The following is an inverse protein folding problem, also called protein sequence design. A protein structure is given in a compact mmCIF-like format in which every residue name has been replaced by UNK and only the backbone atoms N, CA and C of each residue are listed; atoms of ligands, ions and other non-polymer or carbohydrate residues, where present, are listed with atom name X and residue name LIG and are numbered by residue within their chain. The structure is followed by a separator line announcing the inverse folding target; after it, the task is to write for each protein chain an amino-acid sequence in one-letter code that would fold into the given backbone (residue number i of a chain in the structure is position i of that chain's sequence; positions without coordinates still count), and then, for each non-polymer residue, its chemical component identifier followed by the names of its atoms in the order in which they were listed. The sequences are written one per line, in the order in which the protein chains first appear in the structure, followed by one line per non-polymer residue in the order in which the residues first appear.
data_IF_337195551382
#
_entry.id   IF_337195551382
#
_cell.length_a   1.000
_cell.length_b   1.000
_cell.length_c   1.000
_cell.angle_alpha   90.00
_cell.angle_beta   90.00
_cell.angle_gamma   90.00
#
_symmetry.space_group_name_H-M   'P 1'
#
loop_
_entity.id
_entity.type
_entity.pdbx_description
1 polymer ?
#
# COMPACT_ATOMS: atom_id res chain seq x y z
N UNK A 1 17.13 -0.63 -23.83
CA UNK A 1 16.72 -0.35 -22.52
C UNK A 1 16.82 1.11 -22.27
N UNK A 2 15.70 1.89 -22.02
CA UNK A 2 15.28 2.99 -21.72
C UNK A 2 15.41 2.93 -19.99
N UNK A 3 16.29 3.99 -19.49
CA UNK A 3 16.91 3.89 -17.73
C UNK A 3 15.85 4.16 -16.91
N UNK A 4 15.03 3.81 -16.31
CA UNK A 4 14.07 4.35 -15.23
C UNK A 4 15.09 5.91 -14.24
N UNK A 5 14.06 7.33 -14.39
CA UNK A 5 14.63 7.58 -13.82
C UNK A 5 14.92 8.07 -12.17
N UNK A 6 16.11 8.28 -12.29
CA UNK A 6 16.99 8.22 -10.85
C UNK A 6 16.62 9.31 -9.65
N UNK A 7 15.79 8.84 -8.60
CA UNK A 7 15.59 10.02 -7.93
C UNK A 7 16.69 9.78 -6.46
N UNK A 8 16.59 10.95 -5.81
CA UNK A 8 17.52 11.46 -4.48
C UNK A 8 16.87 11.03 -3.49
N UNK A 9 17.35 10.44 -2.12
CA UNK A 9 17.17 10.40 -1.24
C UNK A 9 15.85 10.73 -0.18
N UNK A 10 15.92 12.33 -0.57
CA UNK A 10 14.92 13.10 0.11
C UNK A 10 13.49 12.86 -0.47
N UNK A 11 13.76 12.63 -1.94
CA UNK A 11 12.54 12.43 -2.91
C UNK A 11 11.71 11.03 -2.67
N UNK A 12 12.84 10.27 -2.32
CA UNK A 12 12.38 8.72 -2.00
C UNK A 12 11.56 8.78 -0.38
N UNK A 13 12.15 9.51 0.61
CA UNK A 13 11.35 9.79 1.73
C UNK A 13 10.54 10.61 1.67
N UNK A 14 10.13 11.93 0.82
CA UNK A 14 9.10 12.29 0.42
C UNK A 14 7.88 11.21 -0.01
N UNK A 15 8.20 10.41 -0.94
CA UNK A 15 7.50 9.45 -1.69
C UNK A 15 6.82 8.26 -0.90
N UNK A 16 7.49 7.56 0.13
CA UNK A 16 7.10 6.84 1.29
C UNK A 16 6.63 7.71 2.04
N UNK A 17 6.09 8.39 2.57
CA UNK A 17 6.01 9.02 3.94
C UNK A 17 4.41 9.56 2.90
N UNK A 18 4.53 10.08 1.35
CA UNK A 18 3.07 10.02 0.73
C UNK A 18 2.42 8.78 0.41
N UNK A 19 2.79 7.42 0.16
CA UNK A 19 2.13 6.57 0.41
C UNK A 19 1.80 5.85 1.80
N UNK A 20 2.62 6.52 2.56
CA UNK A 20 2.13 5.61 3.92
C UNK A 20 0.96 6.93 4.74
N UNK A 21 0.76 7.75 4.10
CA UNK A 21 -0.47 8.72 4.41
C UNK A 21 -1.43 8.13 3.84
N UNK A 22 -1.50 7.89 2.29
CA UNK A 22 -3.03 7.01 1.76
C UNK A 22 -3.15 6.09 2.36
N UNK A 23 -2.47 5.19 3.39
CA UNK A 23 -2.78 4.59 3.82
C UNK A 23 -3.45 4.66 5.10
N UNK A 24 -2.64 5.51 5.16
CA UNK A 24 -3.53 6.06 7.16
C UNK A 24 -4.41 6.83 6.95
N UNK A 25 -4.84 7.61 5.90
CA UNK A 25 -6.16 8.45 5.18
C UNK A 25 -7.39 7.14 5.09
N UNK A 26 -6.81 5.76 4.30
CA UNK A 26 -7.89 4.94 4.15
C UNK A 26 -8.30 4.25 5.54
N UNK A 27 -7.52 4.24 6.35
CA UNK A 27 -7.74 3.27 7.93
C UNK A 27 -8.27 4.37 8.75
N UNK A 28 -8.71 5.56 8.35
CA UNK A 28 -9.18 6.45 9.20
C UNK A 28 -10.27 6.74 8.83
N UNK A 29 -10.53 5.99 7.73
CA UNK A 29 -12.20 6.27 6.70
C UNK A 29 -12.66 4.83 7.17
N UNK A 30 -11.99 3.91 7.01
CA UNK A 30 -12.58 2.21 8.24
C UNK A 30 -13.23 2.32 9.44
N UNK A 31 -11.94 3.23 10.24
CA UNK A 31 -12.79 3.93 11.88
C UNK A 31 -13.86 4.76 11.85
N UNK A 32 -13.95 6.05 10.72
CA UNK A 32 -14.99 6.80 10.73
C UNK A 32 -16.57 5.85 10.51
N UNK A 33 -16.40 4.89 9.37
CA UNK A 33 -17.44 4.48 8.82
C UNK A 33 -17.92 3.28 9.83
N UNK A 34 -16.89 2.82 10.14
CA UNK A 34 -17.37 1.77 11.24
C UNK A 34 -17.27 -0.19 10.73
N UNK A 35 -18.08 -0.82 11.59
CA UNK A 35 -17.23 -2.24 11.43
C UNK A 35 -17.78 -2.81 9.99
N UNK A 36 -18.90 -2.68 9.62
CA UNK A 36 -19.58 -2.90 8.28
C UNK A 36 -18.71 -2.30 7.46
N UNK A 37 -18.57 -1.27 6.91
CA UNK A 37 -17.65 -0.67 6.13
C UNK A 37 -16.86 -1.22 6.19
N UNK A 38 -15.35 -1.67 7.08
CA UNK A 38 -14.66 -1.89 7.61
C UNK A 38 -14.46 -3.76 6.78
N UNK A 39 -15.33 -4.36 7.06
CA UNK A 39 -15.86 -5.58 6.34
C UNK A 39 -15.97 -5.86 5.53
N UNK A 40 -16.85 -4.93 4.74
CA UNK A 40 -16.99 -5.03 3.28
C UNK A 40 -15.11 -4.66 2.22
N UNK A 41 -14.66 -3.76 3.46
CA UNK A 41 -13.07 -3.47 2.53
C UNK A 41 -12.33 -4.03 3.11
N UNK A 42 -12.15 -5.29 3.63
CA UNK A 42 -11.17 -6.24 4.52
C UNK A 42 -10.07 -6.37 3.83
N UNK A 43 -10.55 -7.07 2.30
CA UNK A 43 -9.84 -7.04 1.63
C UNK A 43 -8.52 -6.05 1.07
N UNK A 44 -9.23 -5.03 0.25
CA UNK A 44 -8.88 -3.74 0.25
C UNK A 44 -7.71 -3.05 1.34
N UNK A 45 -8.19 -3.36 2.88
CA UNK A 45 -7.09 -3.72 3.93
C UNK A 45 -6.05 -4.47 3.94
N UNK A 46 -6.20 -5.70 3.89
CA UNK A 46 -4.67 -6.66 3.27
C UNK A 46 -3.84 -6.35 2.88
N UNK A 47 -4.78 -6.14 0.75
CA UNK A 47 -3.51 -5.92 0.18
C UNK A 47 -2.90 -4.76 0.33
N UNK A 48 -3.75 -3.01 1.27
CA UNK A 48 -2.64 -2.33 1.72
C UNK A 48 -1.67 -2.24 2.52
N UNK A 49 -1.70 -3.81 3.61
CA UNK A 49 -0.98 -3.40 4.36
C UNK A 49 0.38 -4.35 3.62
N UNK A 50 0.78 -5.96 2.77
CA UNK A 50 1.21 -6.19 2.07
C UNK A 50 1.93 -5.12 1.38
N UNK A 51 1.28 -4.04 0.83
CA UNK A 51 1.93 -3.16 -0.33
C UNK A 51 2.75 -2.84 0.80
N UNK A 52 2.28 -1.86 1.77
CA UNK A 52 3.02 -0.86 2.92
C UNK A 52 4.51 -1.29 3.43
N UNK A 53 4.10 -2.97 3.36
CA UNK A 53 4.96 -3.57 4.20
C UNK A 53 6.67 -3.19 3.86
N UNK A 54 6.53 -3.26 2.16
CA UNK A 54 7.64 -2.66 1.27
C UNK A 54 8.04 -1.59 1.41
N UNK A 55 7.54 -0.60 2.01
CA UNK A 55 7.39 1.18 2.26
C UNK A 55 7.96 1.17 3.38
N UNK A 56 7.69 0.15 4.16
CA UNK A 56 8.11 0.59 5.85
C UNK A 56 9.40 0.06 5.81
N UNK A 57 9.99 -0.25 5.69
CA UNK A 57 11.34 -0.99 5.29
C UNK A 57 12.50 0.51 5.42
N UNK A 58 13.84 -0.21 6.17
CA UNK A 58 14.89 1.18 5.94
C UNK A 58 15.33 2.17 4.27
N UNK A 59 15.04 3.51 4.34
CA UNK A 59 15.35 4.20 3.08
C UNK A 59 15.85 3.62 1.81
N UNK A 60 17.21 2.71 2.07
CA UNK A 60 18.21 2.42 1.50
C UNK A 60 17.63 1.08 0.79
N UNK A 61 17.07 0.08 1.56
CA UNK A 61 16.21 -0.81 1.21
C UNK A 61 14.81 -0.95 0.12
N UNK A 62 13.90 0.16 0.64
CA UNK A 62 12.91 0.68 0.17
C UNK A 62 13.60 1.36 -1.63
N UNK A 63 14.85 1.82 -1.65
CA UNK A 63 15.51 2.33 -2.80
C UNK A 63 15.68 1.47 -3.84
N UNK A 64 16.39 0.39 -3.25
CA UNK A 64 17.32 -0.54 -3.82
C UNK A 64 16.24 -1.46 -4.45
N UNK A 65 14.87 -1.82 -4.05
CA UNK A 65 13.72 -2.61 -4.39
C UNK A 65 12.69 -2.08 -5.00
N UNK A 66 12.44 -0.78 -4.90
CA UNK A 66 11.73 -0.27 -5.37
C UNK A 66 12.21 0.75 -7.11
N UNK A 67 13.42 1.04 -7.28
CA UNK A 67 13.83 1.74 -7.91
C UNK A 67 14.22 1.53 -9.49
N UNK A 68 13.72 -0.25 -9.83
CA UNK A 68 13.27 -0.50 -11.03
C UNK A 68 12.31 -1.29 -11.31
N UNK A 69 11.17 -0.99 -10.19
CA UNK A 69 9.42 -1.14 -10.19
C UNK A 69 9.07 0.45 -11.04
N UNK A 70 8.87 -0.06 -11.95
CA UNK A 70 8.06 1.28 -13.30
C UNK A 70 6.86 1.58 -12.62
N UNK A 71 6.01 0.77 -11.58
CA UNK A 71 4.43 1.15 -11.14
C UNK A 71 4.57 1.94 -9.73
N UNK A 72 5.43 1.52 -9.25
CA UNK A 72 6.21 2.09 -7.73
C UNK A 72 6.69 3.15 -8.24
N UNK A 73 7.76 3.94 -9.29
CA UNK A 73 8.23 4.92 -9.28
C UNK A 73 7.02 6.09 -10.08
N UNK A 74 5.74 5.82 -10.40
CA UNK A 74 4.88 6.57 -10.57
C UNK A 74 4.28 7.59 -9.70
N UNK A 75 4.70 7.19 -8.33
CA UNK A 75 4.60 7.94 -6.85
C UNK A 75 5.05 9.33 -7.34
N UNK A 76 6.36 9.22 -7.81
CA UNK A 76 7.14 10.92 -8.31
C UNK A 76 6.43 11.94 -8.94
N UNK A 77 5.65 11.17 -10.00
CA UNK A 77 4.99 11.78 -11.12
C UNK A 77 3.58 12.63 -10.27
N UNK A 78 3.08 11.74 -9.48
CA UNK A 78 1.63 11.81 -9.15
C UNK A 78 2.07 13.10 -8.38
N UNK A 79 3.20 12.98 -7.39
CA UNK A 79 3.42 13.98 -6.09
C UNK A 79 3.75 15.30 -6.95
N UNK A 80 4.63 15.28 -7.97
CA UNK A 80 4.99 16.42 -8.86
C UNK A 80 3.59 16.91 -9.50
N UNK A 81 2.10 16.47 -9.30
CA UNK A 81 1.22 16.79 -10.71
C UNK A 81 0.01 16.90 -9.05
N UNK A 82 -0.32 16.30 -8.21
CA UNK A 82 -1.37 16.09 -7.76
C UNK A 82 -1.65 16.12 -6.60
N UNK A 83 -0.07 16.52 -5.69
CA UNK A 83 0.41 16.26 -4.09
C UNK A 83 -0.19 15.41 -3.67
N UNK A 84 -0.89 14.63 -4.35
CA UNK A 84 -1.17 13.35 -3.14
C UNK A 84 -1.43 11.80 -3.73
N UNK A 85 -0.80 11.14 -2.78
CA UNK A 85 -0.84 9.88 -3.50
C UNK A 85 -1.54 9.18 -3.47
N UNK A 86 -1.81 8.28 -4.64
CA UNK A 86 -3.21 7.27 -4.91
C UNK A 86 -2.30 5.53 -5.71
N UNK A 87 -1.25 5.69 -4.83
CA UNK A 87 -0.20 4.31 -5.31
C UNK A 87 -1.18 3.43 -4.51
N UNK A 88 -1.47 3.05 -3.83
CA UNK A 88 -2.31 1.85 -3.11
C UNK A 88 -3.43 1.80 -3.82
N UNK A 89 -3.77 2.50 -3.87
CA UNK A 89 -5.73 2.42 -4.62
C UNK A 89 -5.30 1.99 -6.21
N UNK A 90 -4.64 2.69 -7.26
CA UNK A 90 -4.18 2.10 -7.56
C UNK A 90 -3.61 0.97 -8.15
N UNK A 91 -3.33 0.26 -7.23
CA UNK A 91 -2.74 -0.96 -7.24
C UNK A 91 -3.39 -2.29 -7.08
N UNK A 92 -4.44 -1.75 -5.72
CA UNK A 92 -5.88 -2.50 -5.62
C UNK A 92 -6.42 -2.84 -6.54
N UNK A 93 -7.27 -1.79 -7.81
CA UNK A 93 -7.63 -1.55 -8.90
C UNK A 93 -7.27 -2.10 -9.93
N UNK A 94 -5.97 -2.02 -9.86
CA UNK A 94 -5.23 -3.33 -11.15
C UNK A 94 -5.32 -4.36 -10.95
N UNK A 95 -4.85 -4.91 -9.69
CA UNK A 95 -5.22 -6.39 -8.58
C UNK A 95 -6.72 -7.30 -8.82
N UNK A 96 -7.34 -5.79 -8.72
CA UNK A 96 -8.31 -5.94 -8.89
C UNK A 96 -9.26 -6.80 -10.14
N UNK A 97 -8.70 -6.33 -10.81
CA UNK A 97 -9.09 -7.19 -12.53
C UNK A 97 -8.58 -8.30 -12.74
N UNK A 98 -7.53 -8.69 -11.90
CA UNK A 98 -6.86 -10.14 -12.17
C UNK A 98 -8.12 -11.48 -11.98
N UNK A 99 -7.78 -12.36 -12.57
CA UNK A 99 -8.15 -13.59 -12.61
C UNK A 99 -8.46 -14.18 -11.04
N UNK A 100 -7.29 -14.11 -10.68
CA UNK A 100 -7.13 -14.73 -9.39
C UNK A 100 -7.20 -13.71 -8.09
N UNK A 101 -7.76 -12.86 -8.67
CA UNK A 101 -7.60 -11.64 -7.60
C UNK A 101 -8.69 -12.60 -6.24
N UNK A 102 -9.05 -13.73 -6.00
CA UNK A 102 -9.62 -13.85 -4.89
C UNK A 102 -8.34 -14.57 -4.21
N UNK A 103 -7.63 -14.29 -2.68
CA UNK A 103 -7.46 -14.86 -1.61
C UNK A 103 -8.31 -15.55 -1.29
N UNK A 104 -8.05 -16.67 -1.21
CA UNK A 104 -9.42 -17.56 -0.54
C UNK A 104 -9.52 -17.20 0.76
N UNK A 105 -11.17 -17.22 0.96
CA UNK A 105 -11.56 -16.87 2.38
C UNK A 105 -10.83 -17.24 3.59
N UNK A 106 -10.24 -18.42 3.37
CA UNK A 106 -9.41 -18.98 4.61
C UNK A 106 -8.10 -17.75 5.18
N UNK A 107 -7.62 -17.30 4.00
CA UNK A 107 -6.61 -16.42 3.84
C UNK A 107 -6.78 -15.21 4.88
N UNK A 108 -7.71 -14.52 4.64
CA UNK A 108 -8.96 -13.28 5.23
C UNK A 108 -9.37 -13.62 6.55
N UNK A 109 -9.82 -14.90 6.86
CA UNK A 109 -9.73 -15.86 8.21
C UNK A 109 -8.69 -15.64 8.57
N UNK A 110 -7.74 -16.08 8.39
CA UNK A 110 -6.33 -16.53 9.44
C UNK A 110 -5.81 -15.53 9.70
N UNK A 111 -5.42 -14.32 8.77
CA UNK A 111 -5.42 -13.23 9.04
C UNK A 111 -5.48 -12.30 9.86
N UNK A 112 -7.07 -12.35 10.12
CA UNK A 112 -8.09 -11.44 10.95
C UNK A 112 -7.99 -12.83 12.61
N UNK A 113 -7.20 -13.29 12.78
CA UNK A 113 -7.15 -14.14 13.65
C UNK A 113 -5.71 -14.37 13.88
N UNK A 114 -5.23 -13.96 13.60
CA UNK A 114 -3.52 -13.74 14.16
C UNK A 114 -3.73 -11.94 14.54
N UNK A 115 -3.96 -11.25 13.83
CA UNK A 115 -4.35 -9.91 14.52
C UNK A 115 -5.03 -10.06 15.94
N UNK A 116 -6.14 -10.75 16.35
CA UNK A 116 -6.82 -11.02 17.45
C UNK A 116 -5.90 -11.03 18.68
N UNK A 117 -5.10 -12.81 18.15
CA UNK A 117 -4.31 -13.43 19.09
C UNK A 117 -3.26 -11.88 19.77
N UNK A 118 -2.78 -11.24 18.93
CA UNK A 118 -1.62 -10.21 19.24
C UNK A 118 -2.38 -9.14 20.35
N UNK A 119 -3.52 -9.02 20.45
CA UNK A 119 -4.09 -8.09 20.96
C UNK A 119 -3.85 -8.80 23.24
N UNK A 120 -3.60 -9.70 22.67
CA UNK A 120 -3.56 -10.45 23.86
C UNK A 120 -2.18 -10.85 24.33
N UNK A 121 -1.43 -9.09 24.49
CA UNK A 121 -0.13 -9.40 25.73
C UNK A 121 -0.03 -7.71 26.36
#
# INVERSE_FOLDING_TARGET
MSKFPTYNSNQWAEARDAVMQEYQDFVEDLRTQGVDYTIKNARKLLIFQDLIAEWQHHLPTVISDLEENAFALTVFDELKKRKKCTLLERAYNDMSSWSNFNPLALTLWLELSEDEAITEF
#
